data_IF_937719506463
#
_entry.id   IF_937719506463
#
_cell.length_a   1.000
_cell.length_b   1.000
_cell.length_c   1.000
_cell.angle_alpha   90.00
_cell.angle_beta   90.00
_cell.angle_gamma   90.00
#
_symmetry.space_group_name_H-M   'P 1'
#
loop_
_entity.id
_entity.type
_entity.pdbx_description
1 polymer ?
#
# COMPACT_ATOMS: atom_id res chain seq x y z
N UNK A 1 -20.10 6.61 8.71
CA UNK A 1 -19.14 6.48 7.19
C UNK A 1 -18.22 5.21 8.12
N UNK A 2 -18.07 5.31 9.36
CA UNK A 2 -17.29 4.00 9.90
C UNK A 2 -18.37 2.57 10.35
N UNK A 3 -19.78 3.54 10.54
CA UNK A 3 -20.67 1.72 10.17
C UNK A 3 -20.43 1.37 9.06
N UNK A 4 -20.36 1.62 7.83
CA UNK A 4 -20.61 1.10 6.84
C UNK A 4 -19.24 0.52 6.21
N UNK A 5 -18.08 0.50 6.94
CA UNK A 5 -16.75 0.06 7.15
C UNK A 5 -16.77 -0.83 7.82
N UNK A 6 -17.32 -0.56 9.09
CA UNK A 6 -17.34 -2.29 10.08
C UNK A 6 -18.57 -2.99 9.68
N UNK A 7 -19.33 -2.33 9.54
CA UNK A 7 -20.59 -3.70 8.91
C UNK A 7 -19.90 -4.59 8.05
N UNK A 8 -19.29 -4.14 7.04
CA UNK A 8 -18.36 -4.64 5.53
C UNK A 8 -16.67 -5.68 5.90
N UNK A 9 -16.77 -4.88 7.23
CA UNK A 9 -15.61 -6.24 7.73
C UNK A 9 -15.72 -7.40 8.47
N UNK A 10 -17.31 -7.40 8.86
CA UNK A 10 -17.52 -8.76 9.24
C UNK A 10 -18.09 -9.86 8.73
N UNK A 11 -17.97 -9.81 7.66
CA UNK A 11 -18.02 -10.88 6.52
C UNK A 11 -16.97 -11.61 6.15
N UNK A 12 -17.06 -13.01 6.28
CA UNK A 12 -15.64 -13.72 6.43
C UNK A 12 -14.91 -13.81 4.68
N UNK A 13 -14.14 -12.83 4.69
CA UNK A 13 -13.28 -12.19 3.25
C UNK A 13 -12.12 -13.01 3.46
N UNK A 14 -11.52 -13.27 2.31
CA UNK A 14 -10.13 -13.96 2.64
C UNK A 14 -8.53 -12.53 2.76
N UNK A 15 -8.07 -12.49 3.11
CA UNK A 15 -7.04 -11.65 2.83
C UNK A 15 -6.27 -11.16 1.70
N UNK A 16 -6.97 -11.80 0.80
CA UNK A 16 -7.01 -11.24 -0.66
C UNK A 16 -7.90 -10.33 -0.83
N UNK A 17 -9.47 -10.74 -0.40
CA UNK A 17 -10.29 -9.41 -1.31
C UNK A 17 -10.49 -8.22 -0.24
N UNK A 18 -9.49 -8.85 1.21
CA UNK A 18 -9.43 -7.23 2.04
C UNK A 18 -8.61 -6.04 1.14
N UNK A 19 -7.29 -7.03 0.39
CA UNK A 19 -6.34 -6.18 -0.10
C UNK A 19 -6.89 -6.05 -1.07
N UNK A 20 -7.79 -6.47 -1.97
CA UNK A 20 -8.30 -6.31 -3.55
C UNK A 20 -9.57 -4.45 -3.12
N UNK A 21 -10.14 -4.82 -1.96
CA UNK A 21 -11.14 -3.92 -1.46
C UNK A 21 -10.21 -2.85 -1.30
N UNK A 22 -9.10 -2.88 0.00
CA UNK A 22 -8.28 -1.76 0.06
C UNK A 22 -7.50 -0.81 -1.07
N UNK A 23 -7.51 -1.92 -2.19
CA UNK A 23 -6.96 -0.75 -3.26
C UNK A 23 -8.08 0.06 -3.86
N UNK A 24 -8.80 -0.77 -4.03
CA UNK A 24 -9.88 -0.14 -4.69
C UNK A 24 -10.59 0.95 -4.17
N UNK A 25 -10.72 1.10 -3.06
CA UNK A 25 -11.24 2.36 -2.16
C UNK A 25 -10.03 3.27 -2.44
N UNK A 26 -8.61 3.51 -2.38
CA UNK A 26 -7.57 4.15 -2.16
C UNK A 26 -7.56 4.76 -4.00
N UNK A 27 -7.67 3.32 -4.63
CA UNK A 27 -7.46 3.81 -6.33
C UNK A 27 -9.04 4.77 -6.76
N UNK A 28 -10.09 4.53 -6.03
CA UNK A 28 -11.12 5.20 -6.47
C UNK A 28 -11.32 6.58 -5.83
N UNK A 29 -10.52 7.25 -4.57
CA UNK A 29 -10.66 8.38 -4.13
C UNK A 29 -9.64 9.52 -4.10
N UNK A 30 -8.44 8.82 -4.43
CA UNK A 30 -6.88 9.79 -4.70
C UNK A 30 -6.87 9.84 -6.28
N UNK A 31 -6.68 9.02 -7.28
CA UNK A 31 -5.86 8.62 -8.79
C UNK A 31 -7.07 9.02 -9.84
N UNK A 32 -8.35 9.36 -9.90
CA UNK A 32 -9.29 9.62 -10.96
C UNK A 32 -9.43 10.25 -12.54
N UNK A 33 -7.57 11.11 -12.34
CA UNK A 33 -7.27 11.47 -13.64
C UNK A 33 -5.82 11.15 -14.17
N UNK A 34 -4.92 10.18 -13.24
CA UNK A 34 -3.81 10.04 -13.85
C UNK A 34 -3.25 8.75 -13.94
N UNK A 35 -4.50 8.11 -14.20
CA UNK A 35 -4.57 6.30 -14.18
C UNK A 35 -3.68 5.67 -15.00
N UNK A 36 -3.51 6.74 -15.92
CA UNK A 36 -2.57 5.50 -17.49
C UNK A 36 -1.04 5.82 -16.85
N UNK A 37 -0.76 6.73 -16.53
CA UNK A 37 0.87 7.21 -15.91
C UNK A 37 1.29 6.97 -14.71
N UNK A 38 0.56 6.46 -13.73
CA UNK A 38 1.30 5.47 -12.97
C UNK A 38 1.60 4.14 -13.23
N UNK A 39 2.86 4.24 -12.85
CA UNK A 39 4.18 2.62 -12.61
C UNK A 39 4.00 2.44 -10.78
N UNK A 40 3.33 1.09 -10.66
CA UNK A 40 3.10 0.31 -9.59
C UNK A 40 4.61 -0.20 -9.33
N UNK A 41 5.17 0.33 -8.08
CA UNK A 41 6.17 -0.16 -7.99
C UNK A 41 6.11 -1.15 -6.47
N UNK A 42 6.92 -2.47 -6.04
CA UNK A 42 6.71 -3.49 -4.57
C UNK A 42 8.02 -3.79 -4.78
N UNK A 43 8.25 -4.17 -3.65
CA UNK A 43 9.43 -4.60 -3.12
C UNK A 43 9.31 -6.11 -3.61
N UNK A 44 10.55 -6.75 -3.60
CA UNK A 44 10.97 -8.39 -4.04
C UNK A 44 10.47 -8.91 -3.23
N UNK A 45 9.98 -9.22 -2.26
CA UNK A 45 9.38 -9.79 -1.04
C UNK A 45 8.71 -11.05 -1.43
N UNK A 46 9.25 -12.03 -0.45
CA UNK A 46 8.60 -13.23 -1.23
C UNK A 46 6.95 -13.48 -1.48
N UNK A 47 6.14 -12.66 -0.35
CA UNK A 47 4.57 -12.95 -0.21
C UNK A 47 4.39 -12.00 -1.75
N UNK A 48 5.11 -11.14 -2.39
CA UNK A 48 4.97 -10.30 -3.74
C UNK A 48 5.59 -10.98 -4.82
N UNK A 49 5.91 -12.30 -4.57
CA UNK A 49 6.69 -12.86 -6.20
C UNK A 49 5.62 -13.95 -6.56
N UNK A 50 4.11 -14.22 -5.75
CA UNK A 50 3.43 -14.88 -6.26
C UNK A 50 2.76 -14.89 -7.49
N UNK A 51 2.43 -15.94 -7.88
CA UNK A 51 1.60 -15.60 -9.21
C UNK A 51 0.28 -15.14 -9.26
N UNK A 52 -0.41 -14.82 -8.06
CA UNK A 52 -2.06 -14.46 -7.93
C UNK A 52 -1.27 -12.89 -7.91
N UNK A 53 -0.48 -12.14 -7.13
CA UNK A 53 0.01 -11.10 -7.09
C UNK A 53 0.35 -10.86 -8.54
N UNK A 54 1.14 -11.43 -9.16
CA UNK A 54 2.03 -10.84 -10.30
C UNK A 54 0.81 -10.67 -11.82
N UNK A 55 -0.52 -11.73 -11.48
CA UNK A 55 -1.90 -11.48 -12.36
C UNK A 55 -2.58 -10.30 -12.10
N UNK A 56 -2.50 -9.80 -10.69
CA UNK A 56 -3.49 -8.92 -10.21
C UNK A 56 -2.94 -7.35 -10.74
N UNK A 57 -1.30 -7.19 -10.49
CA UNK A 57 -1.01 -6.27 -11.06
C UNK A 57 -0.98 -6.20 -12.08
N UNK A 58 -0.34 -6.98 -13.24
CA UNK A 58 -0.81 -6.72 -14.85
C UNK A 58 -1.88 -6.95 -14.95
N UNK A 59 -2.90 -7.53 -14.59
CA UNK A 59 -4.28 -6.83 -14.86
C UNK A 59 -4.51 -5.44 -14.68
N UNK A 60 -4.35 -5.09 -13.57
CA UNK A 60 -4.45 -3.47 -13.43
C UNK A 60 -3.22 -2.40 -13.96
N UNK A 61 -2.11 -2.52 -14.07
CA UNK A 61 -1.42 -1.88 -14.76
C UNK A 61 -0.57 -2.50 -15.96
N UNK A 62 -1.17 -2.63 -16.74
CA UNK A 62 -0.17 -3.61 -18.14
C UNK A 62 1.54 -2.80 -17.99
N UNK A 63 2.12 -3.80 -18.32
CA UNK A 63 3.23 -3.04 -18.87
C UNK A 63 4.05 -1.67 -17.86
N UNK A 64 3.21 -1.18 -16.63
CA UNK A 64 3.52 -0.21 -15.78
C UNK A 64 3.60 -0.49 -14.07
N UNK A 65 4.67 -1.74 -14.09
CA UNK A 65 5.39 -2.35 -13.01
C UNK A 65 6.45 -2.92 -12.75
N UNK A 66 6.96 -2.15 -11.45
CA UNK A 66 8.22 -2.70 -11.17
C UNK A 66 8.30 -3.87 -10.13
N UNK A 67 8.70 -4.66 -10.27
CA UNK A 67 9.02 -6.01 -9.50
C UNK A 67 10.78 -7.24 -9.52
N UNK A 68 11.43 -7.96 -9.18
CA UNK A 68 12.26 -8.35 -9.27
C UNK A 68 12.37 -9.35 -10.36
N UNK A 69 11.31 -9.80 -11.07
CA UNK A 69 11.47 -10.45 -12.13
C UNK A 69 10.34 -10.30 -13.59
N UNK A 70 10.60 -8.70 -13.55
CA UNK A 70 9.24 -7.76 -14.46
C UNK A 70 9.56 -6.90 -15.40
N UNK A 71 8.57 -6.51 -16.56
CA UNK A 71 9.38 -5.78 -17.57
C UNK A 71 10.34 -4.57 -17.19
N UNK A 72 10.56 -4.38 -16.22
CA UNK A 72 11.31 -3.18 -15.25
C UNK A 72 12.38 -4.17 -14.27
N UNK A 73 13.27 -4.57 -14.21
CA UNK A 73 13.66 -5.40 -13.26
C UNK A 73 13.98 -4.08 -11.91
N UNK A 74 13.42 -4.73 -10.46
CA UNK A 74 14.34 -4.23 -9.64
C UNK A 74 15.38 -5.23 -9.21
N UNK A 75 16.86 -4.29 -8.61
CA UNK A 75 17.61 -4.96 -8.06
C UNK A 75 17.28 -6.07 -6.98
N UNK A 76 17.67 -7.18 -7.21
CA UNK A 76 17.20 -8.26 -5.70
C UNK A 76 18.10 -7.50 -4.48
N UNK A 77 17.06 -7.72 -3.42
CA UNK A 77 17.67 -7.39 -1.87
C UNK A 77 18.32 -6.00 -1.68
N UNK A 78 17.47 -5.20 -2.21
CA UNK A 78 17.50 -3.47 -2.59
C UNK A 78 15.97 -2.73 -1.84
N UNK A 79 15.74 -3.40 -0.72
CA UNK A 79 14.41 -2.82 -0.01
C UNK A 79 14.69 -1.17 0.45
N UNK A 80 15.87 -0.47 0.27
CA UNK A 80 16.40 0.74 0.83
C UNK A 80 15.69 1.64 -0.78
N UNK A 81 15.25 1.19 -1.69
CA UNK A 81 15.35 2.22 -2.90
C UNK A 81 13.93 2.37 -3.45
N UNK A 82 12.58 1.77 -2.50
CA UNK A 82 11.50 2.33 -2.97
C UNK A 82 11.18 3.80 -1.72
N UNK A 83 10.73 4.71 -2.57
CA UNK A 83 10.65 6.03 -1.91
C UNK A 83 10.08 6.13 -0.64
N UNK A 84 9.08 5.16 -0.34
CA UNK A 84 8.46 4.77 0.95
C UNK A 84 9.41 4.60 1.72
N UNK A 85 9.88 3.46 1.70
CA UNK A 85 11.05 3.02 2.70
C UNK A 85 12.23 3.73 3.03
N UNK A 86 12.68 4.65 1.70
CA UNK A 86 13.61 5.56 1.89
C UNK A 86 13.13 7.22 2.71
N UNK A 87 11.68 7.18 2.84
CA UNK A 87 11.55 8.69 3.01
C UNK A 87 9.79 8.25 3.98
N UNK A 88 9.02 7.95 3.34
CA UNK A 88 7.52 7.95 3.81
C UNK A 88 7.66 7.43 5.49
N UNK A 89 8.10 5.72 5.54
CA UNK A 89 7.81 5.63 6.34
C UNK A 89 9.26 5.93 7.95
N UNK A 90 9.80 6.41 6.95
CA UNK A 90 11.26 7.38 8.05
C UNK A 90 10.02 8.26 8.86
N UNK A 91 9.56 9.00 8.27
CA UNK A 91 8.75 10.57 8.26
C UNK A 91 7.58 10.26 9.08
N UNK A 92 6.87 8.90 8.59
CA UNK A 92 5.70 8.95 9.68
C UNK A 92 6.06 8.09 10.78
N UNK A 93 6.83 7.65 10.79
CA UNK A 93 7.71 6.28 12.40
C UNK A 93 7.84 7.83 13.34
N UNK A 94 8.81 9.14 12.95
CA UNK A 94 8.92 10.38 13.20
C UNK A 94 8.08 11.01 13.79
N UNK A 95 7.05 11.19 13.15
CA UNK A 95 5.88 12.47 13.54
C UNK A 95 4.80 11.07 14.38
N UNK A 96 4.64 9.57 14.28
CA UNK A 96 3.98 8.88 15.33
C UNK A 96 4.80 8.60 16.66
N UNK A 97 5.67 8.30 16.63
CA UNK A 97 7.03 7.93 17.97
C UNK A 97 7.22 9.25 18.37
N UNK A 98 7.01 9.97 18.05
CA UNK A 98 7.47 11.21 18.97
C UNK A 98 6.90 11.86 20.21
N UNK A 99 5.37 10.93 19.91
CA UNK A 99 4.58 10.59 21.74
C UNK A 99 4.20 9.19 21.18
N UNK A 100 4.75 8.15 22.42
CA UNK A 100 4.67 6.99 22.04
C UNK A 100 3.41 6.67 22.23
N UNK A 101 2.81 5.66 20.96
CA UNK A 101 0.94 5.72 21.13
C UNK A 101 0.56 3.85 21.69
N UNK A 102 -0.02 4.48 23.16
CA UNK A 102 -0.45 3.54 24.32
C UNK A 102 -1.38 2.37 23.30
N UNK A 103 -1.80 2.61 22.85
CA UNK A 103 -2.70 1.48 22.33
C UNK A 103 -3.12 1.37 20.48
N UNK A 104 -3.25 -0.26 19.79
CA UNK A 104 -3.34 -0.08 18.69
C UNK A 104 -4.37 0.85 18.03
N UNK A 105 -6.00 1.49 18.21
CA UNK A 105 -6.43 2.19 17.61
C UNK A 105 -5.72 3.90 17.44
N UNK A 106 -4.52 4.09 18.98
CA UNK A 106 -4.15 5.22 18.76
C UNK A 106 -3.18 5.34 17.62
N UNK A 107 -2.37 4.50 17.87
CA UNK A 107 -1.07 4.09 16.52
C UNK A 107 -2.07 4.20 14.94
N UNK A 108 -2.78 3.58 15.17
CA UNK A 108 -3.74 3.68 13.90
C UNK A 108 -4.36 4.94 13.33
N UNK A 109 -4.82 5.78 14.72
CA UNK A 109 -5.06 7.18 14.35
C UNK A 109 -3.80 8.55 13.84
N UNK A 110 -3.06 7.94 14.64
CA UNK A 110 -1.43 8.84 14.57
C UNK A 110 -0.91 8.35 13.50
N UNK A 111 -0.81 7.42 12.41
CA UNK A 111 -0.78 6.66 10.99
C UNK A 111 -1.55 7.79 10.68
N UNK A 112 -2.61 7.79 10.24
CA UNK A 112 -3.73 8.20 9.62
C UNK A 112 -3.31 9.74 9.76
N UNK A 113 -3.17 10.03 10.96
CA UNK A 113 -2.98 11.85 10.67
C UNK A 113 -1.68 12.13 10.57
N UNK A 114 -0.95 11.34 10.36
CA UNK A 114 0.78 11.38 9.64
C UNK A 114 1.06 11.52 8.51
N UNK A 115 0.48 10.28 7.77
CA UNK A 115 -0.25 10.38 6.52
C UNK A 115 -0.47 11.40 5.66
N UNK A 116 -1.47 12.64 6.33
CA UNK A 116 -2.44 13.34 5.74
C UNK A 116 -1.67 14.78 5.52
N UNK A 117 -0.60 14.41 6.70
CA UNK A 117 -0.21 15.82 6.75
C UNK A 117 1.35 15.82 6.11
N UNK A 118 1.73 14.52 5.22
CA UNK A 118 2.37 14.61 3.80
C UNK A 118 1.97 14.83 2.94
N UNK A 119 0.46 14.80 2.61
CA UNK A 119 0.13 14.98 1.08
C UNK A 119 -0.40 15.69 1.22
#
# INVERSE_FOLDING_TARGET
ILSTFNDYVGQNRTKNEVIKLMFRYYYYYVIGIYWENIIFQQDGALPHNSHVIQNYVNENFPNRWIETYRPVEWPQRSPNLSPLDLFLWGRIKTEVYADPPISLQYLKEKIRAASIKLI
#
